data_IF_869551250924
#
_entry.id   IF_869551250924
#
_cell.length_a   1.000
_cell.length_b   1.000
_cell.length_c   1.000
_cell.angle_alpha   90.00
_cell.angle_beta   90.00
_cell.angle_gamma   90.00
#
_symmetry.space_group_name_H-M   'P 1'
#
loop_
_entity.id
_entity.type
_entity.pdbx_description
1 polymer ?
#
# COMPACT_ATOMS: atom_id res chain seq x y z
N UNK A 1 8.75 18.40 15.51
CA UNK A 1 8.29 16.89 15.85
C UNK A 1 7.60 16.69 13.77
N UNK A 2 8.57 15.72 13.56
CA UNK A 2 8.01 15.56 12.07
C UNK A 2 8.12 13.64 12.23
N UNK A 3 7.32 13.12 12.60
CA UNK A 3 6.77 11.28 11.78
C UNK A 3 7.18 11.22 10.22
N UNK A 4 8.30 10.62 10.54
CA UNK A 4 8.98 10.41 9.41
C UNK A 4 7.87 9.71 8.25
N UNK A 5 7.64 10.03 6.73
CA UNK A 5 6.71 9.42 6.27
C UNK A 5 6.63 7.99 6.11
N UNK A 6 5.63 7.78 5.96
CA UNK A 6 5.17 5.80 6.00
C UNK A 6 4.79 5.82 4.48
N UNK A 7 5.47 4.77 4.39
CA UNK A 7 5.72 4.37 2.80
C UNK A 7 4.51 3.34 3.18
N UNK A 8 3.68 2.45 2.36
CA UNK A 8 2.54 1.61 2.54
C UNK A 8 2.89 1.17 0.16
N UNK A 9 2.85 0.40 0.44
CA UNK A 9 2.67 -0.30 -0.98
C UNK A 9 0.54 -0.54 -1.05
N UNK A 10 0.25 -0.63 -2.38
CA UNK A 10 -1.18 -1.37 -2.56
C UNK A 10 -1.05 -1.37 -4.30
N UNK A 11 -2.23 -2.32 -4.43
CA UNK A 11 -2.33 -2.70 -5.89
C UNK A 11 -4.09 -2.73 -6.35
N UNK A 12 -4.48 -2.61 -7.51
CA UNK A 12 -5.51 -2.27 -7.68
C UNK A 12 -6.52 -2.84 -7.55
N UNK A 13 -5.94 -4.28 -6.76
CA UNK A 13 -7.15 -5.06 -6.09
C UNK A 13 -7.84 -4.45 -4.51
N UNK A 14 -7.34 -3.71 -4.23
CA UNK A 14 -7.11 -2.77 -3.32
C UNK A 14 -6.21 -3.71 -2.10
N UNK A 15 -5.54 -4.06 -2.30
CA UNK A 15 -4.49 -5.08 -0.61
C UNK A 15 -3.61 -3.89 -0.23
N UNK A 16 -3.20 -4.20 0.63
CA UNK A 16 -1.84 -3.11 1.13
C UNK A 16 -1.14 -3.73 2.16
N UNK A 17 -0.05 -3.24 2.17
CA UNK A 17 1.16 -4.24 2.48
C UNK A 17 2.52 -3.17 3.01
N UNK A 18 3.12 -3.09 3.73
CA UNK A 18 4.58 -2.27 4.23
C UNK A 18 5.27 -2.37 2.74
N UNK A 19 6.15 -0.72 2.85
CA UNK A 19 6.89 -0.67 2.11
C UNK A 19 7.97 -1.73 1.74
N UNK A 20 8.36 -2.22 1.02
CA UNK A 20 9.89 -3.66 1.16
C UNK A 20 11.04 -2.86 1.19
N UNK A 21 11.60 -2.04 2.36
CA UNK A 21 12.40 -1.42 3.13
C UNK A 21 13.97 -1.88 2.31
N UNK A 22 13.62 -3.37 3.42
CA UNK A 22 15.03 -4.30 3.03
C UNK A 22 14.96 -4.21 2.05
N UNK A 23 14.70 -4.89 0.44
CA UNK A 23 14.55 -5.62 -0.54
C UNK A 23 15.18 -4.12 -1.31
N UNK A 24 14.35 -3.21 -1.62
CA UNK A 24 14.72 -1.51 -2.09
C UNK A 24 16.24 -1.39 -1.61
N UNK A 25 16.57 -1.26 -0.44
CA UNK A 25 18.28 -1.21 -0.08
C UNK A 25 18.83 -2.01 -0.81
N UNK A 26 18.79 -3.09 -0.30
CA UNK A 26 19.56 -4.76 -1.26
C UNK A 26 19.19 -4.84 -2.56
N UNK A 27 19.01 -4.07 -3.44
CA UNK A 27 18.45 -4.04 -4.61
C UNK A 27 19.86 -4.19 -5.28
N UNK A 28 20.54 -5.12 -5.92
CA UNK A 28 21.29 -5.98 -6.61
C UNK A 28 22.54 -6.42 -5.87
N UNK A 29 22.19 -6.40 -4.41
CA UNK A 29 23.53 -6.89 -3.84
C UNK A 29 23.09 -8.41 -3.26
N UNK A 30 24.31 -9.34 -3.49
CA UNK A 30 24.17 -10.51 -2.89
C UNK A 30 24.06 -9.91 -1.20
N UNK A 31 23.23 -9.94 -0.22
CA UNK A 31 23.65 -9.69 1.24
C UNK A 31 24.18 -11.54 1.55
N UNK A 32 24.96 -11.15 2.83
CA UNK A 32 25.36 -12.22 3.16
C UNK A 32 24.29 -12.67 3.96
N UNK A 33 23.67 -14.33 3.69
CA UNK A 33 22.36 -14.45 4.30
C UNK A 33 23.03 -15.02 5.98
N UNK A 34 22.68 -14.77 6.74
CA UNK A 34 22.82 -14.46 8.18
C UNK A 34 23.34 -13.04 8.78
N UNK A 35 23.49 -12.11 8.42
CA UNK A 35 24.11 -11.13 9.47
C UNK A 35 22.73 -10.74 10.13
N UNK A 36 22.88 -9.87 11.25
CA UNK A 36 21.85 -8.67 11.67
C UNK A 36 22.30 -7.61 10.94
N UNK A 37 20.89 -7.58 10.36
CA UNK A 37 21.17 -5.96 9.89
C UNK A 37 20.04 -5.25 10.59
N UNK A 38 20.56 -4.33 10.99
CA UNK A 38 20.12 -2.65 11.79
C UNK A 38 20.03 -2.32 10.25
N UNK A 39 18.84 -1.51 10.12
CA UNK A 39 18.15 -0.41 9.12
C UNK A 39 18.04 1.09 9.97
N UNK A 40 18.56 1.90 8.98
CA UNK A 40 17.83 3.78 9.50
C UNK A 40 17.49 4.36 8.35
N UNK A 41 16.52 5.34 8.98
CA UNK A 41 16.54 6.21 7.80
C UNK A 41 16.27 7.68 8.33
N UNK A 42 17.66 8.28 7.18
CA UNK A 42 17.95 9.04 8.00
C UNK A 42 17.42 10.31 6.91
N UNK A 43 17.08 11.36 7.40
CA UNK A 43 17.11 12.77 6.74
C UNK A 43 18.05 13.28 6.97
N UNK A 44 18.60 13.88 5.52
CA UNK A 44 19.59 14.79 5.53
C UNK A 44 19.04 15.87 5.62
N UNK A 45 17.99 16.18 5.45
CA UNK A 45 17.36 17.82 5.65
C UNK A 45 17.83 19.02 5.03
N UNK A 46 17.84 18.81 3.52
CA UNK A 46 18.37 19.75 2.44
C UNK A 46 17.04 20.22 1.90
N UNK A 47 16.33 19.29 1.41
CA UNK A 47 15.00 19.49 0.88
C UNK A 47 13.49 18.52 1.92
N UNK A 48 12.77 18.79 1.43
CA UNK A 48 11.26 18.09 2.03
C UNK A 48 10.86 16.78 1.37
N UNK A 49 11.67 16.66 0.27
CA UNK A 49 11.23 15.10 -0.70
C UNK A 49 12.04 13.96 -0.45
N UNK A 50 11.46 13.30 -1.16
CA UNK A 50 12.08 11.90 -1.37
C UNK A 50 13.99 11.40 -1.44
N UNK A 51 14.34 12.44 -1.84
CA UNK A 51 15.67 12.56 -2.56
C UNK A 51 16.71 12.96 -0.88
N UNK A 52 15.81 13.17 0.01
CA UNK A 52 16.30 13.26 1.52
C UNK A 52 16.40 12.48 2.62
N UNK A 53 15.53 11.63 2.46
CA UNK A 53 15.61 10.34 2.88
C UNK A 53 16.33 8.98 2.57
N UNK A 54 17.40 8.97 3.28
CA UNK A 54 18.31 7.96 2.69
C UNK A 54 18.27 6.54 3.47
N UNK A 55 17.96 5.57 3.28
CA UNK A 55 17.90 4.42 4.10
C UNK A 55 19.59 3.59 4.04
N UNK A 56 19.99 3.23 4.77
CA UNK A 56 20.94 2.39 5.45
C UNK A 56 20.79 1.55 5.95
N UNK A 57 22.39 0.64 5.98
CA UNK A 57 22.62 -0.81 6.69
C UNK A 57 23.45 -0.84 7.51
N UNK A 58 23.55 -1.77 8.70
CA UNK A 58 24.65 -1.86 9.15
C UNK A 58 25.36 -3.24 7.92
N UNK A 59 24.73 -3.58 7.38
CA UNK A 59 26.09 -4.33 6.73
C UNK A 59 26.78 -3.92 5.40
N UNK A 60 26.83 -2.64 5.52
CA UNK A 60 27.75 -2.00 4.58
C UNK A 60 27.13 -1.53 3.17
N UNK A 61 26.30 -2.28 2.74
CA UNK A 61 25.71 -1.75 1.93
C UNK A 61 24.98 -0.21 1.46
N UNK A 62 25.62 0.51 -0.23
CA UNK A 62 25.63 1.75 -0.58
C UNK A 62 24.20 1.86 -0.15
N UNK A 63 24.36 3.45 0.54
CA UNK A 63 22.57 3.76 1.21
C UNK A 63 22.10 4.11 -0.30
N UNK A 64 20.76 4.35 0.30
CA UNK A 64 19.73 4.44 -0.78
C UNK A 64 18.49 5.54 -0.24
N UNK A 65 18.39 6.69 -1.49
CA UNK A 65 17.39 7.22 -0.98
C UNK A 65 15.90 6.88 -1.66
N UNK A 66 14.87 7.26 -0.91
CA UNK A 66 13.63 7.10 -1.17
C UNK A 66 13.24 7.36 -2.64
N UNK A 67 14.08 8.56 -3.59
CA UNK A 67 13.58 8.74 -4.63
C UNK A 67 13.26 8.09 -5.76
N UNK A 68 12.35 8.42 -6.47
CA UNK A 68 11.46 7.28 -7.74
C UNK A 68 10.85 6.25 -7.28
N UNK A 69 10.49 6.27 -6.02
CA UNK A 69 9.75 5.04 -5.37
C UNK A 69 8.24 4.92 -5.58
N UNK A 70 7.91 6.15 -6.15
CA UNK A 70 6.10 6.40 -6.78
C UNK A 70 6.39 5.84 -7.75
N UNK A 71 7.08 6.21 -9.07
CA UNK A 71 7.12 5.31 -10.43
C UNK A 71 6.29 4.34 -10.58
N UNK A 72 5.61 4.08 -11.49
CA UNK A 72 4.68 3.36 -11.73
C UNK A 72 4.85 1.68 -12.34
N UNK A 73 6.49 1.34 -12.27
CA UNK A 73 6.72 0.30 -12.49
C UNK A 73 8.05 -0.22 -11.20
N UNK A 74 8.38 0.95 -10.02
CA UNK A 74 8.85 1.18 -9.21
C UNK A 74 9.21 -0.18 -8.60
N UNK A 75 8.24 -0.63 -8.39
CA UNK A 75 8.04 -1.94 -7.75
C UNK A 75 8.12 -3.40 -8.33
N UNK A 76 7.68 -3.16 -9.74
CA UNK A 76 7.69 -4.56 -10.80
C UNK A 76 8.93 -5.45 -10.60
N UNK A 77 10.17 -5.02 -10.37
CA UNK A 77 11.14 -5.80 -10.24
C UNK A 77 11.38 -6.59 -8.88
N UNK A 78 10.33 -5.84 -7.82
CA UNK A 78 10.27 -6.67 -6.34
C UNK A 78 9.40 -8.01 -6.51
N UNK A 79 8.18 -7.88 -7.34
CA UNK A 79 7.13 -9.54 -7.23
C UNK A 79 6.41 -9.01 -7.45
N UNK A 80 5.14 -9.77 -7.32
CA UNK A 80 3.76 -9.33 -7.53
C UNK A 80 3.07 -8.82 -6.15
N UNK A 81 2.05 -8.41 -5.93
CA UNK A 81 1.15 -8.09 -4.33
C UNK A 81 1.40 -9.31 -3.50
N UNK A 82 1.66 -8.59 -2.27
CA UNK A 82 1.92 -10.09 -1.61
C UNK A 82 0.06 -10.59 -0.86
N UNK A 83 -0.90 -9.67 -1.48
CA UNK A 83 -2.01 -9.93 -1.41
C UNK A 83 -2.69 -9.41 0.48
N UNK A 84 -2.09 -9.13 0.97
CA UNK A 84 -2.19 -8.46 2.62
C UNK A 84 -3.75 -7.80 2.74
N UNK A 85 -4.22 -8.23 3.80
CA UNK A 85 -5.59 -7.86 4.29
C UNK A 85 -5.41 -7.09 5.59
N UNK A 86 -4.40 -6.49 6.05
CA UNK A 86 -4.42 -5.98 7.51
C UNK A 86 -5.79 -5.58 8.29
N UNK A 87 -6.30 -5.11 8.02
CA UNK A 87 -7.79 -5.13 8.17
C UNK A 87 -8.82 -6.23 8.81
N UNK A 88 -8.14 -7.20 8.02
CA UNK A 88 -8.97 -8.85 8.21
C UNK A 88 -7.80 -9.69 9.41
N UNK A 89 -6.99 -9.12 9.83
CA UNK A 89 -5.70 -9.41 10.95
C UNK A 89 -4.73 -9.80 10.03
N UNK A 90 -3.61 -10.26 10.43
CA UNK A 90 -1.75 -10.42 10.23
C UNK A 90 -1.81 -11.45 9.56
N UNK A 91 -2.75 -12.41 9.23
CA UNK A 91 -2.51 -13.84 8.29
C UNK A 91 -3.52 -13.78 7.45
N UNK A 92 -4.35 -12.67 6.95
CA UNK A 92 -4.81 -12.33 6.00
C UNK A 92 -4.57 -11.69 4.61
N UNK A 93 -4.61 -13.29 3.78
CA UNK A 93 -3.48 -13.21 2.76
C UNK A 93 -4.44 -13.75 1.88
N UNK A 94 -4.15 -13.24 0.38
CA UNK A 94 -5.09 -13.51 -1.10
C UNK A 94 -4.34 -13.68 -1.91
N UNK A 95 -4.30 -15.00 -2.79
CA UNK A 95 -3.88 -14.61 -4.08
C UNK A 95 -4.03 -13.43 -4.90
N UNK A 96 -2.46 -13.18 -5.17
CA UNK A 96 -2.71 -11.11 -6.54
C UNK A 96 -1.79 -11.52 -7.21
N UNK A 97 -1.91 -11.29 -8.32
CA UNK A 97 -0.86 -11.26 -9.21
C UNK A 97 -0.45 -9.85 -10.02
N UNK A 98 -1.25 -8.61 -9.74
CA UNK A 98 -1.18 -7.38 -9.39
C UNK A 98 0.14 -6.88 -8.95
N UNK A 99 1.06 -5.97 -9.76
CA UNK A 99 1.79 -4.79 -9.36
C UNK A 99 1.37 -3.42 -8.30
N UNK A 100 2.01 -4.13 -7.33
CA UNK A 100 1.63 -3.31 -6.29
C UNK A 100 2.59 -1.89 -6.40
N UNK A 101 1.91 -0.09 -6.10
CA UNK A 101 2.76 0.63 -6.28
C UNK A 101 2.70 1.22 -4.90
N UNK A 102 3.69 2.19 -4.54
CA UNK A 102 4.00 3.14 -3.58
C UNK A 102 3.01 4.03 -3.37
N UNK A 103 2.37 4.27 -2.28
CA UNK A 103 1.41 5.18 -1.76
C UNK A 103 2.77 5.96 -0.17
N UNK A 104 1.68 6.95 -0.55
CA UNK A 104 1.85 7.85 1.09
C UNK A 104 1.22 7.43 2.23
N UNK A 105 0.83 6.82 3.44
CA UNK A 105 -0.16 5.87 4.18
C UNK A 105 -1.05 6.99 4.29
N UNK A 106 -0.79 8.52 4.29
CA UNK A 106 -1.60 9.23 4.53
C UNK A 106 -2.41 10.39 3.48
N UNK A 107 -2.11 9.38 2.21
CA UNK A 107 -2.45 10.22 0.90
C UNK A 107 -4.31 9.33 1.17
N UNK A 108 -4.86 10.35 0.61
CA UNK A 108 -6.39 10.71 0.26
C UNK A 108 -6.96 9.46 -0.40
N UNK A 109 -6.22 8.98 -1.45
CA UNK A 109 -6.61 7.83 -2.30
C UNK A 109 -6.42 6.77 -1.93
N UNK A 110 -5.92 6.66 -0.49
CA UNK A 110 -5.75 5.58 0.60
C UNK A 110 -6.83 5.42 1.28
N UNK A 111 -7.39 6.24 1.60
CA UNK A 111 -8.37 6.66 3.06
C UNK A 111 -9.75 6.74 2.20
N UNK A 112 -9.81 7.44 0.88
CA UNK A 112 -10.85 7.70 0.42
C UNK A 112 -11.01 7.57 -1.12
N UNK A 113 -11.25 5.82 -1.17
CA UNK A 113 -11.19 5.40 -2.86
C UNK A 113 -12.29 5.64 -3.39
N UNK A 114 -12.06 6.36 -4.61
CA UNK A 114 -12.97 6.75 -5.45
C UNK A 114 -13.93 5.65 -6.04
N UNK A 115 -14.74 5.05 -4.76
CA UNK A 115 -15.76 3.72 -5.37
C UNK A 115 -17.16 4.23 -5.99
N UNK A 116 -17.11 4.26 -7.47
CA UNK A 116 -18.57 4.40 -7.91
C UNK A 116 -19.13 3.60 -7.67
N UNK A 117 -20.27 3.01 -6.65
CA UNK A 117 -21.28 2.31 -6.80
C UNK A 117 -22.70 2.45 -6.86
N UNK A 118 -23.52 2.29 -7.44
CA UNK A 118 -25.04 2.57 -7.77
C UNK A 118 -25.47 1.28 -7.57
N UNK A 119 -26.60 1.40 -6.26
CA UNK A 119 -27.57 0.42 -5.89
C UNK A 119 -29.23 0.49 -6.24
N UNK A 120 -29.25 -0.15 -7.86
CA UNK A 120 -30.77 0.24 -8.40
C UNK A 120 -31.25 -0.66 -7.48
N UNK A 121 -32.03 -0.42 -6.47
CA UNK A 121 -33.69 -0.67 -5.81
C UNK A 121 -34.38 -0.72 -6.50
N UNK A 122 -34.69 -1.85 -7.71
CA UNK A 122 -35.95 -1.75 -8.52
C UNK A 122 -37.70 -1.43 -7.18
N UNK A 123 -38.30 -0.78 -7.83
CA UNK A 123 -39.44 -1.53 -7.11
C UNK A 123 -40.07 -2.58 -7.63
N UNK A 124 -39.62 -3.57 -6.96
CA UNK A 124 -40.47 -4.70 -7.08
C UNK A 124 -41.77 -4.98 -6.46
N UNK A 125 -42.36 -4.68 -7.66
CA UNK A 125 -43.81 -4.86 -8.05
C UNK A 125 -44.93 -3.64 -7.06
N UNK A 126 -44.95 -2.72 -8.25
CA UNK A 126 -46.55 -2.16 -7.57
C UNK A 126 -47.70 -2.46 -7.43
N UNK A 127 -47.33 -3.80 -8.00
CA UNK A 127 -48.84 -5.07 -7.19
C UNK A 127 -48.13 -5.65 -6.00
N UNK A 128 -47.59 -5.43 -5.29
CA UNK A 128 -47.11 -5.90 -3.89
C UNK A 128 -47.27 -4.85 -3.14
N UNK A 129 -46.86 -3.71 -3.44
CA UNK A 129 -46.99 -2.38 -2.63
C UNK A 129 -48.38 -1.71 -2.75
N UNK A 130 -49.46 -1.81 -3.73
CA UNK A 130 -50.42 -1.86 -3.31
C UNK A 130 -51.01 -2.82 -2.81
N UNK A 131 -50.43 -4.14 -2.58
CA UNK A 131 -51.30 -5.00 -1.99
C UNK A 131 -51.17 -5.02 -0.47
N UNK A 132 -50.13 -4.45 -0.19
CA UNK A 132 -49.96 -4.23 1.40
C UNK A 132 -49.85 -2.79 2.21
N UNK A 133 -50.57 -1.86 1.14
CA UNK A 133 -50.89 -0.65 1.45
C UNK A 133 -52.04 -0.95 1.89
N UNK A 134 -53.08 -1.91 1.13
CA UNK A 134 -54.25 -2.19 1.24
C UNK A 134 -54.93 -3.04 2.62
N UNK A 135 -53.84 -3.24 3.19
CA UNK A 135 -53.92 -4.05 4.66
C UNK A 135 -53.10 -3.71 5.64
N UNK A 136 -52.51 -2.35 5.55
CA UNK A 136 -51.94 -1.95 6.87
C UNK A 136 -52.66 -1.03 7.34
N UNK A 137 -52.87 -1.43 8.97
CA UNK A 137 -53.32 -0.70 9.78
C UNK A 137 -52.32 0.07 10.68
#
# INVERSE_FOLDING_TARGET
MLTPFRLITACAKGHIDEFPYFRWLHKGTVSADGAKHEMKLVSLGRTSSLADLVLECSCGVTPKNLDGTFGPKALAEFGTCSGARPWLGADAKQDCSETPRVLQRGASNVWFPAVRSAISIPPYSEALAKLIDKHWE
#
